data_IF_473475684783
#
_entry.id   IF_473475684783
#
_cell.length_a   1.000
_cell.length_b   1.000
_cell.length_c   1.000
_cell.angle_alpha   90.00
_cell.angle_beta   90.00
_cell.angle_gamma   90.00
#
_symmetry.space_group_name_H-M   'P 1'
#
loop_
_entity.id
_entity.type
_entity.pdbx_description
1 polymer ?
#
# COMPACT_ATOMS: atom_id res chain seq x y z
N UNK A 1 26.23 5.95 -22.37
CA UNK A 1 24.68 6.06 -22.07
C UNK A 1 24.46 5.10 -20.94
N UNK A 2 24.74 5.65 -20.00
CA UNK A 2 24.46 4.74 -18.80
C UNK A 2 23.29 5.26 -17.89
N UNK A 3 22.62 4.25 -17.47
CA UNK A 3 21.09 4.51 -16.86
C UNK A 3 21.23 4.94 -15.57
N UNK A 4 20.86 6.44 -15.55
CA UNK A 4 20.50 7.38 -14.25
C UNK A 4 19.39 6.42 -13.48
N UNK A 5 20.22 5.86 -12.54
CA UNK A 5 18.79 5.18 -11.23
C UNK A 5 19.56 5.54 -9.59
N UNK A 6 19.25 6.72 -9.25
CA UNK A 6 19.30 6.42 -7.81
C UNK A 6 18.86 7.82 -7.27
N UNK A 7 17.56 8.67 -7.54
CA UNK A 7 16.96 9.55 -6.56
C UNK A 7 17.20 9.97 -4.95
N UNK A 8 18.59 9.90 -4.63
CA UNK A 8 19.18 10.21 -3.39
C UNK A 8 18.96 11.94 -2.82
N UNK A 9 17.76 11.61 -1.61
CA UNK A 9 17.41 12.63 -0.78
C UNK A 9 18.19 13.64 -1.12
N UNK A 10 17.28 14.88 -1.28
CA UNK A 10 17.76 16.41 -1.28
C UNK A 10 17.62 16.76 -0.03
N UNK A 11 18.73 17.32 0.58
CA UNK A 11 19.61 18.36 1.50
C UNK A 11 18.33 19.36 1.99
N UNK A 12 17.25 19.16 1.86
CA UNK A 12 16.17 20.39 2.36
C UNK A 12 15.09 19.65 2.96
N UNK A 13 15.27 18.90 3.72
CA UNK A 13 14.31 18.12 5.48
C UNK A 13 13.14 17.16 4.84
N UNK A 14 12.81 16.56 3.96
CA UNK A 14 12.01 16.06 3.80
C UNK A 14 12.41 14.79 3.00
N UNK A 15 12.28 13.46 4.17
CA UNK A 15 12.73 12.23 3.94
C UNK A 15 11.62 12.01 2.60
N UNK A 16 11.60 11.43 0.95
CA UNK A 16 9.66 11.07 0.73
C UNK A 16 9.73 10.05 1.37
N UNK A 17 10.62 9.20 1.97
CA UNK A 17 10.18 7.98 3.01
C UNK A 17 8.98 8.15 4.01
N UNK A 18 9.19 9.23 4.98
CA UNK A 18 8.47 9.91 5.92
C UNK A 18 7.35 10.70 5.01
N UNK A 19 7.40 11.37 3.84
CA UNK A 19 5.94 11.47 3.42
C UNK A 19 5.25 10.18 3.35
N UNK A 20 5.80 9.15 2.13
CA UNK A 20 4.77 8.11 2.22
C UNK A 20 4.52 7.33 3.30
N UNK A 21 5.18 7.23 4.49
CA UNK A 21 5.03 6.60 5.02
C UNK A 21 3.51 7.83 6.16
N UNK A 22 3.49 8.35 6.18
CA UNK A 22 2.61 9.41 6.68
C UNK A 22 1.30 9.00 5.87
N UNK A 23 1.87 9.07 4.50
CA UNK A 23 0.50 9.02 3.43
C UNK A 23 -0.24 7.70 3.59
N UNK A 24 0.53 6.41 3.90
CA UNK A 24 0.18 4.97 4.04
C UNK A 24 -0.79 5.26 5.69
N UNK A 25 0.13 5.49 6.59
CA UNK A 25 -1.08 5.69 7.84
C UNK A 25 -2.16 6.51 7.95
N UNK A 26 -2.15 8.06 7.42
CA UNK A 26 -3.38 8.47 7.38
C UNK A 26 -4.28 7.97 5.76
N UNK A 27 -3.42 7.05 5.76
CA UNK A 27 -4.91 6.44 4.35
C UNK A 27 -5.61 6.30 4.75
N UNK A 28 -7.15 6.88 4.31
CA UNK A 28 -8.56 6.51 4.75
C UNK A 28 -8.95 5.14 3.84
N UNK A 29 -10.01 4.66 4.44
CA UNK A 29 -10.47 3.47 4.04
C UNK A 29 -11.30 4.05 2.30
N UNK A 30 -10.75 3.60 0.92
CA UNK A 30 -11.28 4.01 0.48
C UNK A 30 -12.71 3.57 0.05
N UNK A 31 -13.32 4.61 -0.50
CA UNK A 31 -14.57 4.80 -0.59
C UNK A 31 -14.93 3.64 -1.73
N UNK A 32 -14.29 3.52 -3.10
CA UNK A 32 -14.59 3.32 -4.07
C UNK A 32 -13.38 2.65 -4.83
N UNK A 33 -13.85 0.78 -5.48
CA UNK A 33 -12.56 0.00 -5.74
C UNK A 33 -11.23 0.53 -7.01
N UNK A 34 -11.53 1.65 -7.01
CA UNK A 34 -10.58 2.37 -8.07
C UNK A 34 -9.15 2.85 -6.89
N UNK A 35 -9.53 3.36 -5.91
CA UNK A 35 -8.15 3.86 -4.71
C UNK A 35 -7.10 2.30 -4.79
N UNK A 36 -7.76 1.30 -3.74
CA UNK A 36 -7.36 0.17 -3.59
C UNK A 36 -6.58 -0.23 -4.55
N UNK A 37 -6.60 -0.04 -5.95
CA UNK A 37 -5.77 -0.32 -6.51
C UNK A 37 -4.01 -0.57 -6.71
N UNK A 38 -4.13 1.41 -5.98
CA UNK A 38 -2.53 2.03 -5.78
C UNK A 38 -2.02 1.60 -4.06
N UNK A 39 -3.02 1.37 -3.66
CA UNK A 39 -2.63 0.14 -2.16
C UNK A 39 -1.95 -0.48 -2.65
N UNK A 40 -2.77 -1.87 -3.56
CA UNK A 40 -2.21 -3.21 -3.53
C UNK A 40 -1.07 -2.96 -4.63
N UNK A 41 -0.36 -1.71 -5.53
CA UNK A 41 0.46 -2.04 -5.86
C UNK A 41 1.84 -1.49 -4.65
N UNK A 42 1.82 -0.93 -3.77
CA UNK A 42 2.53 -0.38 -2.95
C UNK A 42 2.74 -2.08 -1.99
N UNK A 43 1.52 -2.53 -1.83
CA UNK A 43 1.93 -3.88 -1.03
C UNK A 43 2.62 -4.86 -1.69
N UNK A 44 2.61 -5.14 -3.15
CA UNK A 44 3.23 -6.01 -4.38
C UNK A 44 5.02 -5.30 -4.04
N UNK A 45 5.02 -3.94 -4.02
CA UNK A 45 6.23 -3.24 -3.96
C UNK A 45 7.00 -3.71 -2.44
N UNK A 46 6.53 -3.22 -1.69
CA UNK A 46 7.15 -3.90 -0.02
C UNK A 46 7.36 -5.66 0.30
N UNK A 47 6.22 -6.75 -0.31
CA UNK A 47 6.13 -7.84 -0.10
C UNK A 47 7.67 -8.35 0.42
N UNK A 48 8.67 -8.32 0.04
CA UNK A 48 9.83 -9.40 0.28
C UNK A 48 9.86 -8.59 1.98
N UNK A 49 9.52 -7.87 2.55
CA UNK A 49 9.85 -7.15 3.96
C UNK A 49 8.44 -7.51 4.81
N UNK A 50 7.67 -7.92 4.30
CA UNK A 50 6.34 -8.07 4.98
C UNK A 50 6.08 -9.79 4.96
N UNK A 51 6.23 -10.22 6.02
CA UNK A 51 6.49 -11.65 6.17
C UNK A 51 4.54 -11.68 6.31
N UNK A 52 3.91 -12.88 5.31
CA UNK A 52 2.70 -13.26 5.86
C UNK A 52 1.97 -12.00 5.09
N UNK A 53 2.53 -11.03 3.92
CA UNK A 53 1.45 -10.27 3.37
C UNK A 53 0.22 -10.61 2.79
N UNK A 54 0.72 -12.07 1.90
CA UNK A 54 -0.09 -12.97 1.26
C UNK A 54 -1.78 -12.95 1.52
N UNK A 55 -1.70 -13.25 3.17
CA UNK A 55 -2.66 -13.77 3.82
C UNK A 55 -3.31 -12.42 4.10
N UNK A 56 -3.22 -11.09 4.52
CA UNK A 56 -3.62 -10.07 4.66
C UNK A 56 -4.12 -9.51 3.77
N UNK A 57 -3.47 -9.47 2.63
CA UNK A 57 -3.76 -9.35 1.49
C UNK A 57 -5.19 -9.96 0.48
N UNK A 58 -5.10 -11.30 0.76
CA UNK A 58 -6.13 -12.30 0.03
C UNK A 58 -7.52 -11.97 0.25
N UNK A 59 -8.12 -11.30 1.28
CA UNK A 59 -9.50 -10.94 1.40
C UNK A 59 -9.68 -9.56 0.70
N UNK A 60 -8.05 -8.50 0.60
CA UNK A 60 -8.45 -7.16 -0.40
C UNK A 60 -8.41 -7.53 -1.95
N UNK A 61 -7.43 -8.80 -2.18
CA UNK A 61 -7.72 -8.66 -3.66
C UNK A 61 -8.39 -9.72 -3.96
N UNK A 62 -9.45 -10.40 -3.24
CA UNK A 62 -10.97 -10.72 -3.36
C UNK A 62 -12.11 -9.85 -3.97
N UNK A 63 -11.75 -8.88 -2.82
CA UNK A 63 -12.56 -7.65 -3.46
C UNK A 63 -12.07 -6.72 -4.64
N UNK A 64 -11.11 -7.21 -5.16
CA UNK A 64 -10.93 -6.30 -6.55
C UNK A 64 -10.75 -7.56 -7.18
N UNK A 65 -11.07 -8.51 -7.17
CA UNK A 65 -11.52 -9.68 -8.46
C UNK A 65 -12.61 -9.14 -8.97
N UNK A 66 -12.39 -8.87 -10.44
CA UNK A 66 -13.07 -8.87 -11.43
C UNK A 66 -13.58 -7.28 -11.60
N UNK A 67 -12.73 -6.35 -10.95
CA UNK A 67 -12.93 -4.85 -10.89
C UNK A 67 -12.00 -4.39 -12.17
N UNK A 68 -12.85 -3.38 -13.24
CA UNK A 68 -12.90 -2.69 -14.33
C UNK A 68 -11.82 -1.51 -13.70
N UNK A 69 -10.74 -1.62 -14.87
CA UNK A 69 -10.37 -0.30 -14.36
C UNK A 69 -11.09 1.55 -14.51
N UNK A 70 -12.34 1.50 -14.80
CA UNK A 70 -13.18 2.98 -14.73
C UNK A 70 -14.18 2.22 -13.49
N UNK A 71 -13.93 1.12 -12.61
CA UNK A 71 -15.51 0.67 -11.98
C UNK A 71 -15.39 1.62 -11.19
N UNK A 72 -16.23 2.26 -10.56
CA UNK A 72 -17.23 2.87 -9.62
C UNK A 72 -17.68 2.41 -8.52
N UNK A 73 -17.88 1.46 -8.07
CA UNK A 73 -18.51 0.76 -7.42
C UNK A 73 -18.05 0.72 -5.99
N UNK A 74 -18.99 1.19 -5.13
CA UNK A 74 -18.60 1.34 -3.48
C UNK A 74 -17.81 -0.24 -2.90
N UNK A 75 -16.40 0.08 -2.35
CA UNK A 75 -16.12 -1.52 -2.10
C UNK A 75 -16.90 -1.67 -0.87
N UNK A 76 -17.22 -3.28 -0.96
CA UNK A 76 -18.10 -4.04 -0.02
C UNK A 76 -17.25 -4.04 1.26
N UNK A 77 -16.41 -3.18 2.34
CA UNK A 77 -16.41 -3.32 3.30
C UNK A 77 -17.19 -4.44 4.24
N UNK A 78 -16.19 -4.91 4.89
CA UNK A 78 -17.10 -6.02 6.24
C UNK A 78 -15.66 -5.99 6.69
N UNK A 79 -16.37 -6.78 8.23
CA UNK A 79 -15.26 -6.59 9.46
C UNK A 79 -14.06 -7.37 8.89
N UNK A 80 -14.13 -8.60 8.21
CA UNK A 80 -12.81 -8.73 7.61
C UNK A 80 -11.38 -8.20 6.54
N UNK A 81 -12.60 -7.60 5.55
CA UNK A 81 -11.74 -6.91 4.72
C UNK A 81 -10.82 -5.59 5.67
N UNK A 82 -12.18 -4.94 6.24
CA UNK A 82 -10.99 -3.91 7.18
C UNK A 82 -10.17 -4.30 8.38
N UNK A 83 -10.17 -5.39 8.83
CA UNK A 83 -9.44 -5.91 9.33
C UNK A 83 -8.16 -6.14 8.97
N UNK A 84 -7.95 -6.59 7.59
CA UNK A 84 -7.22 -7.28 6.79
C UNK A 84 -6.21 -5.68 6.12
N UNK A 85 -7.32 -4.62 5.97
CA UNK A 85 -6.83 -3.30 5.46
C UNK A 85 -6.04 -2.95 6.75
N UNK A 86 -6.53 -2.41 7.69
CA UNK A 86 -5.96 -2.12 8.93
C UNK A 86 -4.41 -3.06 9.05
N UNK A 87 -4.31 -4.51 9.24
CA UNK A 87 -3.30 -5.41 9.04
C UNK A 87 -2.21 -4.80 7.52
N UNK A 88 -2.47 -4.96 6.90
CA UNK A 88 -1.82 -3.92 6.05
C UNK A 88 -1.34 -2.95 5.74
N UNK A 89 -1.82 -1.79 6.14
CA UNK A 89 -1.03 -0.77 6.74
C UNK A 89 -0.13 -0.72 8.05
N UNK A 90 -0.83 -1.78 9.21
CA UNK A 90 0.49 -2.00 10.44
C UNK A 90 2.04 -2.89 9.42
N UNK A 91 1.51 -3.52 8.62
CA UNK A 91 2.69 -4.68 7.81
C UNK A 91 3.45 -3.55 7.02
N UNK A 92 2.79 -2.46 6.21
CA UNK A 92 3.41 -1.74 5.60
C UNK A 92 4.01 -0.49 6.40
N UNK A 93 3.65 -0.20 7.44
CA UNK A 93 4.02 1.00 8.37
C UNK A 93 5.92 0.32 8.85
N UNK A 94 5.52 -1.48 9.07
CA UNK A 94 6.73 -2.00 9.87
C UNK A 94 7.39 -2.10 8.95
N UNK A 95 7.04 -2.61 7.36
CA UNK A 95 8.09 -2.70 6.25
C UNK A 95 8.77 -1.46 5.91
N UNK A 96 8.09 -0.18 6.30
CA UNK A 96 9.00 1.02 5.91
C UNK A 96 9.64 1.14 7.41
N UNK A 97 9.93 0.71 8.35
CA UNK A 97 10.65 0.65 9.19
C UNK A 97 12.19 -0.33 9.21
N UNK A 98 11.63 -1.38 8.51
CA UNK A 98 12.63 -2.37 8.10
C UNK A 98 13.16 -2.25 7.28
N UNK A 99 13.03 -1.68 5.92
CA UNK A 99 13.31 -1.08 4.42
C UNK A 99 14.64 0.16 4.63
N UNK A 100 14.73 0.51 5.79
CA UNK A 100 16.04 1.50 6.30
C UNK A 100 17.06 0.84 5.23
N UNK A 101 17.39 1.66 4.21
CA UNK A 101 18.46 1.53 3.79
C UNK A 101 19.51 3.27 3.88
#
# INVERSE_FOLDING_TARGET
MGTDQVGYITAEGSCPLLEKFEAITNYKLPDTIHVPRTFHGMINFYRRYLKDAAKATEPLHDLLIGAKKKDRRKVPWTKDTIKSFEQCKSDLANAFVLSKI
#
